data_IF_895347813115
#
_entry.id   IF_895347813115
#
_cell.length_a   1.000
_cell.length_b   1.000
_cell.length_c   1.000
_cell.angle_alpha   90.00
_cell.angle_beta   90.00
_cell.angle_gamma   90.00
#
_symmetry.space_group_name_H-M   'P 1'
#
loop_
_entity.id
_entity.type
_entity.pdbx_description
1 polymer ?
#
# COMPACT_ATOMS: atom_id res chain seq x y z
N UNK A 1 -16.39 -8.26 24.94
CA UNK A 1 -15.74 -7.60 24.07
C UNK A 1 -17.03 -8.00 22.93
N UNK A 2 -18.00 -7.18 22.06
CA UNK A 2 -18.81 -7.59 21.27
C UNK A 2 -18.17 -7.36 19.61
N UNK A 3 -17.60 -8.53 19.11
CA UNK A 3 -16.89 -8.16 17.81
C UNK A 3 -18.03 -8.32 16.59
N UNK A 4 -17.51 -7.43 15.76
CA UNK A 4 -19.14 -7.60 15.11
C UNK A 4 -18.27 -7.25 13.26
N UNK A 5 -18.39 -7.86 11.97
CA UNK A 5 -18.11 -7.07 11.13
C UNK A 5 -18.52 -6.09 10.51
N UNK A 6 -17.45 -5.31 10.10
CA UNK A 6 -17.76 -4.13 9.38
C UNK A 6 -18.42 -3.84 8.20
N UNK A 7 -19.08 -3.33 7.57
CA UNK A 7 -19.91 -3.07 6.02
C UNK A 7 -18.67 -2.58 5.20
N UNK A 8 -18.76 -2.81 3.93
CA UNK A 8 -18.11 -2.66 2.58
C UNK A 8 -17.40 -0.80 2.68
N UNK A 9 -18.92 -0.26 3.21
CA UNK A 9 -18.36 1.20 3.31
C UNK A 9 -17.59 1.64 4.04
N UNK A 10 -18.04 1.20 5.62
CA UNK A 10 -17.22 1.45 6.39
C UNK A 10 -15.39 1.11 6.77
N UNK A 11 -15.29 -0.51 5.82
CA UNK A 11 -14.30 -0.63 5.42
C UNK A 11 -13.27 0.14 4.72
N UNK A 12 -14.25 0.75 3.69
CA UNK A 12 -13.55 1.86 2.15
C UNK A 12 -13.60 3.00 3.25
N UNK A 13 -13.52 3.51 4.04
CA UNK A 13 -13.82 4.73 5.00
C UNK A 13 -12.77 4.85 5.53
N UNK A 14 -12.05 3.77 6.40
CA UNK A 14 -11.11 3.53 7.19
C UNK A 14 -9.88 3.67 5.98
N UNK A 15 -10.06 2.51 4.50
CA UNK A 15 -8.48 2.92 4.12
C UNK A 15 -8.66 4.28 4.06
N UNK A 16 -9.57 5.18 3.14
CA UNK A 16 -9.48 6.58 2.90
C UNK A 16 -8.49 7.38 3.74
N UNK A 17 -9.43 7.05 5.31
CA UNK A 17 -8.56 8.17 6.32
C UNK A 17 -7.28 7.83 7.11
N UNK A 18 -7.09 6.30 6.56
CA UNK A 18 -5.51 6.13 6.77
C UNK A 18 -4.56 6.06 5.52
N UNK A 19 -3.34 6.00 5.81
CA UNK A 19 -2.20 5.75 4.75
C UNK A 19 -1.26 5.06 5.10
N UNK A 20 -0.78 4.45 6.22
CA UNK A 20 0.19 3.36 6.48
C UNK A 20 -0.96 2.19 6.95
N UNK A 21 -0.07 0.81 6.24
CA UNK A 21 -0.69 -0.05 6.60
C UNK A 21 0.51 -1.40 6.79
N UNK A 22 0.04 -2.48 7.15
CA UNK A 22 0.87 -3.85 7.18
C UNK A 22 0.82 -4.71 5.67
N UNK A 23 2.10 -4.51 4.50
CA UNK A 23 1.91 -5.03 4.02
C UNK A 23 2.50 -6.77 4.27
N UNK A 24 1.52 -8.02 3.56
CA UNK A 24 2.00 -9.05 3.80
C UNK A 24 2.14 -9.94 2.51
N UNK A 25 3.29 -10.67 1.74
CA UNK A 25 3.34 -11.47 1.01
C UNK A 25 4.24 -12.40 1.25
N UNK A 26 4.62 -13.35 0.48
CA UNK A 26 5.49 -14.41 0.25
C UNK A 26 6.77 -14.27 0.00
N UNK A 27 8.07 -14.50 0.60
CA UNK A 27 9.23 -14.30 0.21
C UNK A 27 9.88 -15.54 0.76
N UNK A 28 10.48 -15.96 -0.76
CA UNK A 28 10.35 -17.73 -0.61
C UNK A 28 10.49 -18.53 0.61
N UNK A 29 8.90 -18.53 0.08
CA UNK A 29 8.16 -19.90 0.51
C UNK A 29 8.03 -19.49 2.40
N UNK A 30 7.84 -18.53 2.40
CA UNK A 30 8.41 -17.92 3.97
C UNK A 30 7.09 -16.43 4.09
N UNK A 31 6.22 -16.09 4.99
CA UNK A 31 5.31 -14.52 5.22
C UNK A 31 6.25 -13.33 5.75
N UNK A 32 5.95 -12.13 4.95
CA UNK A 32 7.13 -11.21 5.03
C UNK A 32 5.85 -9.90 5.03
N UNK A 33 6.13 -9.50 6.42
CA UNK A 33 5.54 -8.23 6.78
C UNK A 33 5.94 -7.31 6.94
N UNK A 34 5.74 -5.97 6.41
CA UNK A 34 6.44 -4.83 6.76
C UNK A 34 5.60 -3.45 6.36
N UNK A 35 5.57 -2.33 6.97
CA UNK A 35 4.95 -1.37 7.13
C UNK A 35 5.15 -1.11 5.73
N UNK A 36 3.80 -0.18 5.38
CA UNK A 36 3.82 0.02 3.58
C UNK A 36 2.58 1.68 3.85
N UNK A 37 3.28 2.77 3.52
CA UNK A 37 1.76 3.93 2.92
C UNK A 37 1.52 3.49 2.05
N UNK A 38 -0.03 3.70 1.43
CA UNK A 38 -0.58 3.88 0.66
C UNK A 38 -1.53 5.52 0.26
N UNK A 39 -1.95 5.44 -1.14
CA UNK A 39 -2.88 6.25 -1.10
C UNK A 39 -4.24 5.18 -2.04
N UNK A 40 -5.74 5.45 -0.90
CA UNK A 40 -6.66 4.62 -1.58
C UNK A 40 -6.88 5.61 -2.18
N UNK A 41 -7.46 5.34 -3.95
CA UNK A 41 -8.37 6.00 -4.38
C UNK A 41 -8.94 4.79 -5.65
N UNK A 42 -10.06 5.20 -6.44
CA UNK A 42 -10.69 4.05 -7.21
C UNK A 42 -11.08 2.80 -7.20
N UNK A 43 -10.57 2.56 -5.51
CA UNK A 43 -11.07 1.10 -5.50
C UNK A 43 -9.71 0.34 -5.39
N UNK A 44 -8.36 1.22 -5.72
CA UNK A 44 -6.85 0.75 -5.71
C UNK A 44 -6.18 1.42 -4.10
N UNK A 45 -5.45 0.92 -3.86
CA UNK A 45 -4.33 1.08 -3.21
C UNK A 45 -3.14 1.24 -4.13
N UNK A 46 -2.71 2.70 -3.81
CA UNK A 46 -1.53 3.67 -4.56
C UNK A 46 -0.06 3.03 -3.72
N UNK A 47 1.15 3.07 -4.39
CA UNK A 47 2.20 2.93 -3.47
C UNK A 47 3.43 3.30 -4.09
N UNK A 48 4.27 3.31 -3.44
CA UNK A 48 5.85 3.26 -3.83
C UNK A 48 6.92 2.57 -3.34
N UNK A 49 7.68 2.23 -3.41
CA UNK A 49 9.27 1.54 -2.42
C UNK A 49 10.09 1.33 -3.55
N UNK A 50 11.69 1.84 -2.79
CA UNK A 50 12.89 1.03 -3.27
C UNK A 50 12.39 -0.12 -4.00
N UNK A 51 13.60 -0.31 -5.12
CA UNK A 51 13.75 -1.66 -5.35
C UNK A 51 14.70 -2.71 -3.93
N UNK A 52 14.52 -3.84 -4.22
CA UNK A 52 14.63 -4.84 -2.73
C UNK A 52 13.82 -5.85 -2.61
N UNK A 53 14.06 -6.61 -1.74
CA UNK A 53 13.19 -7.47 -1.46
C UNK A 53 11.84 -7.62 -1.08
N UNK A 54 11.37 -6.39 -0.71
CA UNK A 54 9.65 -6.33 -1.09
C UNK A 54 9.27 -6.61 -2.68
N UNK A 55 9.89 -5.87 -3.42
CA UNK A 55 9.74 -5.62 -4.67
C UNK A 55 9.91 -6.87 -5.51
N UNK A 56 10.85 -7.24 -5.05
CA UNK A 56 11.21 -8.82 -5.64
C UNK A 56 10.31 -9.72 -5.20
N UNK A 57 9.91 -9.93 -4.03
CA UNK A 57 9.05 -11.22 -3.46
C UNK A 57 7.85 -10.70 -4.37
N UNK A 58 7.03 -9.57 -3.96
CA UNK A 58 5.80 -9.08 -4.92
C UNK A 58 5.66 -9.57 -6.63
N UNK A 59 6.83 -9.09 -7.15
CA UNK A 59 7.10 -9.78 -8.51
C UNK A 59 7.20 -11.38 -8.33
N UNK A 60 7.65 -12.31 -7.32
CA UNK A 60 7.70 -13.37 -7.97
C UNK A 60 6.57 -14.19 -7.41
N UNK A 61 5.44 -13.65 -6.74
CA UNK A 61 4.22 -13.68 -6.27
C UNK A 61 3.36 -12.70 -5.96
N UNK A 62 2.53 -11.95 -6.62
CA UNK A 62 1.54 -10.73 -6.82
C UNK A 62 0.51 -11.09 -5.68
N UNK A 63 0.43 -12.08 -5.11
CA UNK A 63 -0.94 -12.04 -4.20
C UNK A 63 -0.41 -11.30 -2.94
N UNK A 64 -1.05 -10.36 -2.01
CA UNK A 64 -0.55 -9.50 -1.12
C UNK A 64 -1.90 -9.41 -0.17
N UNK A 65 -1.52 -9.45 1.05
CA UNK A 65 -2.38 -8.80 1.67
C UNK A 65 -2.04 -7.14 2.80
N UNK A 66 -3.04 -6.30 3.22
CA UNK A 66 -2.60 -5.44 3.68
C UNK A 66 -3.89 -5.35 4.59
N UNK A 67 -2.87 -4.91 5.86
CA UNK A 67 -3.70 -4.98 7.28
C UNK A 67 -3.51 -3.64 8.11
N UNK A 68 -4.54 -2.71 8.25
CA UNK A 68 -4.24 -1.84 8.93
C UNK A 68 -5.47 -1.90 10.30
N UNK A 69 -5.16 -1.46 11.45
CA UNK A 69 -6.04 -1.45 12.31
C UNK A 69 -6.14 0.01 12.94
N UNK A 70 -7.13 0.73 14.22
CA UNK A 70 -7.30 1.60 14.59
C UNK A 70 -7.59 1.08 15.89
N UNK A 71 -6.59 0.73 17.00
CA UNK A 71 -6.88 0.42 18.70
C UNK A 71 -7.09 1.75 19.17
N UNK A 72 -8.32 1.88 19.94
CA UNK A 72 -8.68 3.17 20.90
C UNK A 72 -7.97 2.42 22.22
N UNK A 73 -9.03 1.15 22.58
CA UNK A 73 -8.56 0.28 23.62
C UNK A 73 -8.57 -1.23 23.27
N UNK A 74 -8.19 -2.22 24.87
CA UNK A 74 -8.10 -3.63 24.68
C UNK A 74 -9.74 -4.05 23.98
N UNK A 75 -10.87 -3.15 24.09
CA UNK A 75 -12.14 -3.43 23.64
C UNK A 75 -13.19 -2.82 22.99
N UNK A 76 -12.18 -1.96 22.56
CA UNK A 76 -12.55 -1.03 21.28
C UNK A 76 -11.60 -0.50 20.14
N UNK A 77 -11.59 -1.32 19.09
CA UNK A 77 -10.89 -1.21 17.83
C UNK A 77 -11.42 -1.79 15.92
N UNK A 78 -11.00 -1.04 15.80
CA UNK A 78 -11.28 -1.35 14.32
C UNK A 78 -9.94 -2.08 13.26
N UNK A 79 -10.27 -2.70 12.81
CA UNK A 79 -9.32 -3.43 11.45
C UNK A 79 -9.77 -3.86 10.36
N UNK A 80 -9.03 -3.52 9.39
CA UNK A 80 -9.20 -4.12 8.21
C UNK A 80 -8.53 -4.93 7.46
N UNK A 81 -9.00 -5.82 6.34
CA UNK A 81 -7.97 -6.96 5.95
C UNK A 81 -8.17 -6.42 4.65
N UNK A 82 -7.25 -6.29 3.71
CA UNK A 82 -7.34 -5.95 2.15
C UNK A 82 -6.50 -7.76 1.56
N UNK A 83 -7.16 -8.06 0.51
CA UNK A 83 -6.52 -9.48 0.00
C UNK A 83 -6.57 -8.83 -1.57
N UNK A 84 -5.41 -8.48 -2.48
CA UNK A 84 -5.39 -8.23 -3.21
C UNK A 84 -3.83 -8.95 -4.21
N UNK A 85 -4.08 -8.07 -5.52
CA UNK A 85 -3.01 -8.58 -6.39
C UNK A 85 -2.03 -7.29 -6.66
N UNK A 86 -1.13 -7.01 -6.92
CA UNK A 86 0.48 -6.19 -6.66
C UNK A 86 0.40 -5.87 -8.28
N UNK A 87 0.38 -4.79 -9.03
CA UNK A 87 0.79 -4.40 -10.25
C UNK A 87 1.53 -3.48 -10.41
N UNK A 88 2.53 -3.38 -10.53
CA UNK A 88 3.68 -2.99 -11.09
C UNK A 88 3.39 -1.91 -12.08
N UNK A 89 3.79 -0.56 -11.92
CA UNK A 89 3.11 0.41 -12.94
C UNK A 89 4.75 1.10 -13.16
N UNK A 90 5.39 0.53 -14.43
CA UNK A 90 5.98 1.20 -14.67
C UNK A 90 5.68 2.09 -15.86
N UNK A 91 6.87 3.11 -15.94
CA UNK A 91 6.82 4.39 -16.91
C UNK A 91 6.98 3.88 -18.46
N UNK A 92 6.31 3.36 -19.07
CA UNK A 92 6.03 2.83 -20.39
C UNK A 92 4.48 3.17 -21.48
N UNK A 93 4.73 2.69 -22.32
CA UNK A 93 3.48 2.93 -23.24
C UNK A 93 2.35 2.61 -22.83
N UNK A 94 1.75 1.49 -22.05
CA UNK A 94 1.19 1.09 -21.47
C UNK A 94 0.80 1.64 -20.12
N UNK A 95 2.06 1.89 -19.40
CA UNK A 95 0.61 2.29 -17.84
C UNK A 95 1.79 3.50 -17.53
N UNK A 96 1.62 4.44 -18.63
CA UNK A 96 2.31 5.74 -18.76
C UNK A 96 1.11 6.48 -17.61
N UNK A 97 -0.03 6.75 -18.15
CA UNK A 97 -1.18 7.30 -17.47
C UNK A 97 -1.43 6.69 -15.85
N UNK A 98 -1.27 5.73 -15.60
CA UNK A 98 -1.90 5.12 -14.44
C UNK A 98 -0.20 5.54 -13.50
N UNK A 99 0.59 6.01 -13.87
CA UNK A 99 2.44 5.91 -13.53
C UNK A 99 2.41 7.18 -12.88
N UNK A 100 1.98 8.37 -13.72
CA UNK A 100 1.37 9.43 -13.83
C UNK A 100 1.01 10.02 -12.79
N UNK A 101 -0.53 8.96 -13.10
CA UNK A 101 -1.28 9.33 -11.87
C UNK A 101 -1.05 8.84 -9.90
N UNK A 102 -0.32 7.82 -9.99
CA UNK A 102 -0.20 7.26 -9.01
C UNK A 102 1.25 8.49 -8.33
N UNK A 103 2.32 8.71 -9.32
CA UNK A 103 3.31 9.55 -8.93
C UNK A 103 2.42 10.82 -8.17
N UNK A 104 1.53 11.74 -9.18
CA UNK A 104 0.51 12.49 -8.37
C UNK A 104 -0.20 12.67 -7.40
N UNK A 105 -0.56 11.33 -7.09
CA UNK A 105 -1.31 11.17 -5.79
C UNK A 105 -0.59 11.19 -4.86
N UNK A 106 0.99 10.57 -4.93
CA UNK A 106 2.50 10.14 -3.62
C UNK A 106 2.95 11.79 -3.52
N UNK A 107 3.54 11.87 -4.47
CA UNK A 107 4.23 13.50 -4.57
C UNK A 107 3.77 14.60 -3.50
N UNK A 108 2.13 14.40 -3.36
CA UNK A 108 1.54 15.91 -2.90
C UNK A 108 1.92 15.46 -1.40
N UNK A 109 2.28 14.24 -1.15
CA UNK A 109 2.58 14.12 1.22
C UNK A 109 3.95 14.83 0.71
N UNK A 110 3.97 16.18 1.71
CA UNK A 110 5.18 16.44 2.07
C UNK A 110 5.96 15.59 2.48
N UNK A 111 7.30 15.20 3.05
CA UNK A 111 8.46 14.76 4.09
C UNK A 111 8.45 13.43 3.83
N UNK A 112 8.08 12.80 2.99
CA UNK A 112 8.02 10.93 2.90
C UNK A 112 8.89 10.30 1.64
N UNK A 113 9.46 11.80 0.93
CA UNK A 113 9.95 10.78 -0.51
C UNK A 113 11.62 11.13 0.03
N UNK A 114 12.11 11.06 0.39
CA UNK A 114 13.57 11.52 0.89
C UNK A 114 13.84 10.29 2.16
N UNK A 115 14.43 8.72 1.42
CA UNK A 115 15.69 8.15 0.98
C UNK A 115 16.97 9.02 0.85
N UNK A 116 17.07 10.33 1.15
CA UNK A 116 18.58 11.06 1.00
C UNK A 116 18.61 10.66 -0.42
N UNK A 117 18.23 10.35 -1.92
CA UNK A 117 18.91 10.32 -2.73
C UNK A 117 17.94 10.66 -3.98
N UNK A 118 16.76 11.21 -4.15
CA UNK A 118 16.20 11.70 -5.19
C UNK A 118 16.15 13.38 -5.39
N UNK A 119 17.17 14.27 -5.52
CA UNK A 119 16.74 15.67 -5.77
C UNK A 119 16.49 15.68 -7.31
N UNK A 120 15.17 15.79 -7.98
CA UNK A 120 15.23 15.92 -9.27
C UNK A 120 15.33 17.16 -9.92
N UNK A 121 16.79 17.80 -10.01
CA UNK A 121 17.99 19.14 -10.11
C UNK A 121 19.38 18.50 -10.11
N UNK A 122 19.79 18.28 -11.21
CA UNK A 122 21.25 18.55 -11.67
C UNK A 122 22.45 17.31 -11.14
N UNK A 123 21.84 15.92 -11.04
CA UNK A 123 22.63 15.04 -11.11
C UNK A 123 22.62 13.59 -12.16
N UNK A 124 23.34 12.90 -12.73
CA UNK A 124 22.99 12.29 -13.47
C UNK A 124 22.21 11.37 -13.64
N UNK A 125 21.29 11.00 -14.82
CA UNK A 125 20.04 10.11 -14.21
C UNK A 125 20.08 8.91 -13.59
N UNK A 126 19.56 8.64 -12.14
CA UNK A 126 19.95 7.44 -11.45
C UNK A 126 19.90 6.18 -12.04
N UNK A 127 20.53 5.27 -11.93
CA UNK A 127 20.80 3.70 -11.91
C UNK A 127 19.11 3.85 -12.24
N UNK A 128 18.55 2.55 -13.17
CA UNK A 128 17.47 2.06 -12.82
C UNK A 128 16.95 1.74 -11.38
N UNK A 129 18.49 0.55 -11.12
CA UNK A 129 18.10 0.17 -9.17
C UNK A 129 17.56 1.13 -8.48
N UNK A 130 18.12 2.68 -8.82
CA UNK A 130 17.67 3.58 -7.55
C UNK A 130 16.45 4.34 -7.42
N UNK A 131 15.88 3.94 -8.96
CA UNK A 131 14.64 4.64 -8.89
C UNK A 131 13.26 3.86 -7.65
N UNK A 132 12.44 4.84 -7.44
CA UNK A 132 10.97 4.10 -6.87
C UNK A 132 10.62 3.30 -7.85
N UNK A 133 9.99 2.26 -7.49
CA UNK A 133 9.20 1.52 -8.25
C UNK A 133 7.62 1.45 -7.94
N UNK A 134 6.78 2.36 -8.59
CA UNK A 134 5.56 2.70 -8.66
C UNK A 134 4.45 1.33 -8.47
N UNK A 135 3.70 1.01 -7.72
CA UNK A 135 3.01 0.14 -7.85
C UNK A 135 1.36 0.32 -7.09
N UNK A 136 0.51 -0.57 -7.96
CA UNK A 136 -0.98 -0.08 -7.38
C UNK A 136 -1.17 -1.77 -6.60
N UNK A 137 -2.23 -1.73 -5.53
CA UNK A 137 -2.90 -3.29 -5.67
C UNK A 137 -4.49 -3.24 -5.83
N UNK A 138 -4.90 -4.11 -6.59
CA UNK A 138 -6.06 -4.04 -7.09
C UNK A 138 -6.80 -5.20 -5.83
N UNK A 139 -7.74 -4.53 -5.03
CA UNK A 139 -8.57 -5.25 -3.99
C UNK A 139 -9.24 -6.28 -4.48
N UNK A 140 -8.48 -7.50 -4.59
CA UNK A 140 -9.85 -8.99 -4.87
C UNK A 140 -10.75 -8.78 -3.59
N UNK A 141 -10.59 -9.03 -2.70
CA UNK A 141 -11.37 -9.03 -1.51
C UNK A 141 -11.37 -7.97 -0.30
N UNK A 142 -12.17 -7.37 0.62
CA UNK A 142 -11.83 -6.84 1.63
C UNK A 142 -13.04 -6.98 2.37
N UNK A 143 -12.29 -7.29 3.95
CA UNK A 143 -13.56 -7.39 5.20
C UNK A 143 -13.08 -6.31 6.19
N UNK A 144 -13.63 -6.58 6.81
CA UNK A 144 -13.37 -5.84 8.71
C UNK A 144 -14.28 -6.18 9.64
N UNK A 145 -13.29 -6.09 10.77
CA UNK A 145 -13.58 -6.12 12.02
C UNK A 145 -13.52 -5.20 12.99
N UNK A 146 -14.54 -4.89 13.92
CA UNK A 146 -14.93 -4.10 14.79
C UNK A 146 -15.16 -4.95 16.38
N UNK A 147 -14.50 -3.94 17.08
CA UNK A 147 -15.45 -4.23 18.77
C UNK A 147 -15.66 -2.87 19.29
N UNK A 148 -17.04 -3.02 19.55
CA UNK A 148 -17.78 -1.94 20.34
C UNK A 148 -17.95 -2.05 21.66
N UNK A 149 -17.99 -0.98 22.48
CA UNK A 149 -18.75 -1.27 24.10
C UNK A 149 -19.73 -1.34 23.71
N UNK A 150 -21.02 -2.27 23.67
CA UNK A 150 -22.35 -1.58 24.04
C UNK A 150 -22.69 -0.90 25.27
#
# INVERSE_FOLDING_TARGET
MNVQEMTTPECRAMLEANNICHLGCIAAGKPYIVPLQYIYRGGMLYAFSMPGKKIDSLRADPHVCLQLDHVETKQEWQSVLVEGRYQELPDDEKWHGEHMYAWSLLQKKNDWWEPGAYKPAGVEPPKPASLPVFFSVEIETLSGRCARND
#
